data_IF_985114504308
#
_entry.id   IF_985114504308
#
_cell.length_a   1.000
_cell.length_b   1.000
_cell.length_c   1.000
_cell.angle_alpha   90.00
_cell.angle_beta   90.00
_cell.angle_gamma   90.00
#
_symmetry.space_group_name_H-M   'P 1'
#
loop_
_entity.id
_entity.type
_entity.pdbx_description
1 polymer ?
#
# COMPACT_ATOMS: atom_id res chain seq x y z
N UNK A 1 20.97 -3.19 -17.29
CA UNK A 1 22.09 -2.42 -18.15
C UNK A 1 23.28 -2.13 -17.69
N UNK A 2 24.34 -1.45 -18.25
CA UNK A 2 25.58 -0.86 -17.68
C UNK A 2 24.96 0.34 -17.32
N UNK A 3 26.45 1.43 -17.11
CA UNK A 3 26.50 2.82 -17.61
C UNK A 3 25.88 3.22 -18.42
N UNK A 4 26.55 2.52 -19.62
CA UNK A 4 26.71 3.37 -20.72
C UNK A 4 24.80 3.13 -21.56
N UNK A 5 23.98 2.02 -20.60
CA UNK A 5 22.83 1.64 -21.43
C UNK A 5 22.61 0.82 -21.91
N UNK A 6 23.55 -0.02 -22.44
CA UNK A 6 23.97 -1.48 -22.91
C UNK A 6 22.97 -2.51 -21.91
N UNK A 7 22.40 -3.03 -22.57
CA UNK A 7 21.75 -4.33 -22.13
C UNK A 7 22.42 -5.90 -22.09
N UNK A 8 23.19 -6.14 -20.67
CA UNK A 8 24.13 -6.97 -20.36
C UNK A 8 23.12 -8.23 -20.48
N UNK A 9 22.01 -8.34 -20.32
CA UNK A 9 21.09 -9.51 -19.71
C UNK A 9 19.69 -9.54 -20.11
N UNK A 10 18.68 -10.18 -20.65
CA UNK A 10 17.70 -9.47 -20.63
C UNK A 10 16.66 -11.06 -21.07
N UNK A 11 16.34 -11.92 -20.47
CA UNK A 11 15.60 -12.97 -20.07
C UNK A 11 14.64 -13.47 -18.99
N UNK A 12 13.56 -14.34 -19.25
CA UNK A 12 12.52 -14.64 -18.47
C UNK A 12 13.39 -15.74 -17.83
N UNK A 13 13.33 -15.54 -16.16
CA UNK A 13 13.71 -16.38 -15.05
C UNK A 13 12.83 -16.89 -14.50
N UNK A 14 13.31 -18.13 -13.83
CA UNK A 14 12.35 -18.58 -12.87
C UNK A 14 12.18 -17.76 -11.51
N UNK A 15 11.46 -17.76 -10.72
CA UNK A 15 10.65 -17.02 -9.53
C UNK A 15 11.40 -17.53 -8.34
N UNK A 16 12.86 -17.53 -8.22
CA UNK A 16 13.58 -18.54 -7.40
C UNK A 16 15.00 -17.75 -6.74
N UNK A 17 15.64 -17.42 -5.63
CA UNK A 17 16.88 -16.80 -5.07
C UNK A 17 17.60 -18.01 -6.20
N UNK A 18 17.74 -19.38 -6.41
CA UNK A 18 19.15 -19.72 -7.08
C UNK A 18 19.11 -19.39 -8.69
N UNK A 19 17.90 -19.53 -9.18
CA UNK A 19 18.21 -18.88 -10.63
C UNK A 19 18.71 -17.21 -10.68
N UNK A 20 17.76 -16.04 -9.75
CA UNK A 20 18.44 -14.91 -9.81
C UNK A 20 19.37 -14.96 -9.44
N UNK A 21 20.20 -15.72 -8.79
CA UNK A 21 22.01 -15.55 -8.35
C UNK A 21 23.09 -16.32 -9.38
N UNK A 22 21.94 -16.89 -10.01
CA UNK A 22 23.24 -17.28 -10.99
C UNK A 22 23.10 -16.65 -12.27
N UNK A 23 21.89 -15.74 -12.37
CA UNK A 23 22.08 -15.12 -13.83
C UNK A 23 22.79 -13.82 -13.67
N UNK A 24 22.98 -13.29 -12.22
CA UNK A 24 23.77 -11.82 -11.66
C UNK A 24 24.75 -12.18 -11.44
N UNK A 25 25.19 -13.11 -11.18
CA UNK A 25 26.39 -14.28 -10.53
C UNK A 25 27.88 -13.29 -11.58
N UNK A 26 27.80 -13.12 -13.31
CA UNK A 26 28.74 -12.49 -13.79
C UNK A 26 28.99 -10.92 -13.50
N UNK A 27 28.03 -10.28 -13.13
CA UNK A 27 27.43 -9.03 -12.86
C UNK A 27 27.25 -8.33 -11.94
N UNK A 28 27.65 -9.32 -10.38
CA UNK A 28 27.52 -8.46 -9.04
C UNK A 28 28.47 -7.55 -8.66
N UNK A 29 29.88 -6.96 -8.83
CA UNK A 29 29.91 -5.57 -8.79
C UNK A 29 29.59 -4.57 -9.21
N UNK A 30 29.06 -3.73 -8.15
CA UNK A 30 28.44 -1.99 -8.12
C UNK A 30 26.76 -2.48 -9.12
N UNK A 31 26.24 -3.82 -8.32
CA UNK A 31 24.70 -4.51 -8.67
C UNK A 31 24.00 -3.70 -7.72
N UNK A 32 23.11 -2.96 -8.50
CA UNK A 32 21.60 -2.76 -8.13
C UNK A 32 20.96 -2.98 -9.04
N UNK A 33 19.60 -3.60 -8.10
CA UNK A 33 18.17 -3.99 -8.32
C UNK A 33 17.09 -3.03 -7.51
N UNK A 34 16.55 -3.15 -8.94
CA UNK A 34 14.89 -2.51 -8.85
C UNK A 34 13.71 -3.37 -9.20
N UNK A 35 13.04 -3.34 -8.53
CA UNK A 35 11.47 -4.17 -8.99
C UNK A 35 10.19 -2.91 -8.72
N UNK A 36 9.37 -2.79 -9.24
CA UNK A 36 7.71 -2.23 -9.22
C UNK A 36 7.56 -2.98 -7.72
N UNK A 37 6.80 -2.43 -6.94
CA UNK A 37 6.07 -2.14 -5.85
C UNK A 37 4.97 -3.36 -6.05
N UNK A 38 5.29 -4.74 -6.71
CA UNK A 38 4.10 -5.78 -6.65
C UNK A 38 3.51 -7.25 -5.51
N UNK A 39 2.99 -7.76 -5.78
CA UNK A 39 2.65 -8.49 -4.64
C UNK A 39 3.89 -9.41 -4.01
N UNK A 40 5.52 -9.57 -4.69
CA UNK A 40 6.29 -10.33 -4.46
C UNK A 40 7.88 -9.99 -4.30
N UNK A 41 7.64 -8.64 -4.06
CA UNK A 41 8.81 -8.08 -3.88
C UNK A 41 10.08 -8.47 -2.68
N UNK A 42 9.14 -8.58 -1.79
CA UNK A 42 9.80 -8.86 -0.36
C UNK A 42 10.95 -9.97 -0.24
N UNK A 43 10.71 -11.20 -1.10
CA UNK A 43 12.03 -12.08 -0.97
C UNK A 43 13.11 -11.63 -1.98
N UNK A 44 12.68 -10.75 -2.65
CA UNK A 44 13.78 -10.28 -3.67
C UNK A 44 14.90 -9.12 -2.73
N UNK A 45 13.96 -8.65 -2.48
CA UNK A 45 14.73 -7.52 -1.40
C UNK A 45 15.55 -7.75 0.33
N UNK A 46 14.73 -9.42 0.61
CA UNK A 46 15.65 -9.73 1.52
C UNK A 46 16.41 -10.42 0.84
N UNK A 47 16.13 -10.93 0.00
CA UNK A 47 17.67 -11.81 -0.98
C UNK A 47 18.88 -10.48 -0.55
N UNK A 48 18.38 -9.58 -1.78
CA UNK A 48 19.54 -8.92 -1.89
C UNK A 48 20.17 -8.00 -0.63
N UNK A 49 19.58 -8.31 0.32
CA UNK A 49 20.12 -7.84 1.63
C UNK A 49 20.61 -8.76 1.85
N UNK A 50 20.52 -9.65 2.09
CA UNK A 50 21.50 -11.08 2.55
C UNK A 50 23.14 -11.46 1.74
N UNK A 51 22.45 -11.12 0.87
CA UNK A 51 23.96 -11.03 -0.70
C UNK A 51 24.54 -9.63 -0.83
N UNK A 52 24.60 -8.64 0.04
CA UNK A 52 24.95 -7.46 -0.04
C UNK A 52 24.54 -6.49 -1.25
N UNK A 53 23.43 -6.98 -1.98
CA UNK A 53 22.86 -6.00 -3.01
C UNK A 53 22.26 -5.06 -3.02
N UNK A 54 22.46 -3.50 -3.28
CA UNK A 54 21.59 -2.42 -3.58
C UNK A 54 20.39 -2.70 -4.23
N UNK A 55 19.19 -2.49 -3.47
CA UNK A 55 17.89 -2.78 -3.49
C UNK A 55 17.30 -1.48 -3.92
N UNK A 56 16.52 -1.37 -4.61
CA UNK A 56 15.36 -0.37 -4.88
C UNK A 56 13.44 -0.49 -5.12
N UNK A 57 12.70 0.07 -4.51
CA UNK A 57 11.51 -0.61 -5.06
C UNK A 57 11.16 0.78 -5.53
N UNK A 58 9.94 0.75 -6.76
CA UNK A 58 9.46 1.26 -7.29
C UNK A 58 8.21 1.55 -7.06
N UNK A 59 7.71 2.97 -7.05
CA UNK A 59 6.37 3.42 -6.77
C UNK A 59 5.59 2.84 -7.42
N UNK A 60 4.48 2.18 -7.45
CA UNK A 60 3.61 1.47 -8.66
C UNK A 60 2.64 2.54 -9.32
N UNK A 61 2.28 3.09 -8.69
CA UNK A 61 1.08 3.89 -9.12
C UNK A 61 1.69 5.64 -10.11
N UNK A 62 3.14 5.67 -9.22
CA UNK A 62 4.03 6.88 -10.14
C UNK A 62 4.38 6.22 -11.23
N UNK A 63 4.96 5.23 -11.43
CA UNK A 63 5.21 4.04 -12.73
C UNK A 63 4.25 4.38 -13.86
N UNK A 64 2.82 3.68 -13.20
CA UNK A 64 1.86 4.16 -14.16
C UNK A 64 1.71 5.30 -14.52
N UNK A 65 2.35 6.40 -13.97
CA UNK A 65 1.80 7.43 -14.78
C UNK A 65 2.95 7.76 -15.50
N UNK A 66 4.13 7.85 -15.38
CA UNK A 66 4.98 7.30 -16.39
C UNK A 66 4.93 6.52 -17.63
N UNK A 67 4.30 5.69 -17.40
CA UNK A 67 4.51 4.08 -18.35
C UNK A 67 2.55 3.52 -18.79
N UNK A 68 1.87 4.78 -19.23
CA UNK A 68 0.24 4.32 -19.56
C UNK A 68 0.27 3.35 -20.93
N UNK A 69 1.32 2.56 -21.52
CA UNK A 69 0.97 2.02 -22.72
C UNK A 69 0.01 1.01 -22.50
N UNK A 70 -0.66 0.43 -23.93
CA UNK A 70 -1.85 -0.35 -23.67
C UNK A 70 -1.67 -1.81 -23.57
N UNK A 71 -0.40 -2.02 -23.65
CA UNK A 71 0.12 -3.06 -23.95
C UNK A 71 1.53 -3.46 -22.85
N UNK A 72 1.18 -4.03 -21.87
CA UNK A 72 1.74 -4.85 -20.73
C UNK A 72 2.89 -5.76 -21.26
N UNK A 73 4.01 -5.96 -21.08
CA UNK A 73 4.73 -6.99 -21.17
C UNK A 73 5.87 -6.60 -20.45
N UNK A 74 6.35 -7.67 -19.46
CA UNK A 74 7.09 -7.85 -18.44
C UNK A 74 8.92 -7.37 -19.03
N UNK A 75 9.51 -7.82 -19.99
CA UNK A 75 10.55 -7.44 -20.76
C UNK A 75 10.17 -5.99 -21.41
N UNK A 76 9.48 -5.20 -21.52
CA UNK A 76 9.54 -4.03 -21.62
C UNK A 76 9.66 -3.27 -20.75
N UNK A 77 8.35 -3.90 -19.59
CA UNK A 77 8.54 -3.24 -18.15
C UNK A 77 9.79 -3.32 -17.04
N UNK A 78 10.32 -4.79 -17.55
CA UNK A 78 11.56 -4.35 -16.83
C UNK A 78 13.24 -3.76 -17.39
N UNK A 79 13.07 -3.64 -18.82
CA UNK A 79 13.97 -2.65 -19.34
C UNK A 79 13.41 -0.94 -18.89
N UNK A 80 12.41 -0.45 -18.79
CA UNK A 80 11.61 1.11 -18.28
C UNK A 80 12.61 1.14 -17.07
N UNK A 81 12.57 0.24 -15.67
CA UNK A 81 12.53 -0.11 -14.61
C UNK A 81 14.12 0.64 -14.80
N UNK A 82 14.83 -0.54 -15.36
CA UNK A 82 16.31 -0.66 -15.77
C UNK A 82 16.76 1.01 -15.69
N UNK A 83 15.98 1.55 -16.98
CA UNK A 83 16.48 2.90 -17.70
C UNK A 83 16.33 3.70 -16.58
N UNK A 84 15.01 4.20 -15.68
CA UNK A 84 14.66 5.08 -14.92
C UNK A 84 15.86 5.09 -13.87
N UNK A 85 15.89 3.93 -13.13
CA UNK A 85 16.97 3.62 -12.39
C UNK A 85 18.33 4.05 -12.74
N UNK A 86 18.48 3.72 -13.67
CA UNK A 86 20.17 4.73 -14.39
C UNK A 86 20.15 5.75 -14.81
N UNK A 87 18.94 6.29 -14.94
CA UNK A 87 18.78 7.76 -14.97
C UNK A 87 17.94 8.79 -14.03
N UNK A 88 18.21 7.75 -12.56
CA UNK A 88 17.88 8.21 -10.98
C UNK A 88 16.07 8.81 -11.41
N UNK A 89 15.87 8.27 -11.72
CA UNK A 89 14.30 9.09 -12.60
C UNK A 89 13.41 8.12 -11.88
N UNK A 90 13.83 6.99 -11.30
CA UNK A 90 12.78 5.72 -10.50
C UNK A 90 12.07 6.18 -9.87
N UNK A 91 10.76 6.47 -9.89
CA UNK A 91 9.85 7.03 -8.33
C UNK A 91 9.92 5.88 -7.52
N UNK A 92 10.80 6.11 -6.10
CA UNK A 92 11.04 4.93 -5.13
C UNK A 92 9.67 5.01 -4.17
N UNK A 93 9.30 3.95 -3.66
CA UNK A 93 8.59 3.11 -2.52
C UNK A 93 9.40 2.69 -1.73
N UNK A 94 8.68 3.05 -0.57
CA UNK A 94 9.32 2.31 1.36
C UNK A 94 9.89 0.96 1.11
N UNK A 95 11.15 0.30 1.12
CA UNK A 95 11.64 -0.69 1.32
C UNK A 95 11.00 -1.20 2.84
N UNK A 96 9.84 -1.49 3.15
CA UNK A 96 9.91 -1.61 4.59
C UNK A 96 10.53 -2.91 5.18
N UNK A 97 10.62 -2.76 6.37
CA UNK A 97 11.58 -3.42 7.55
C UNK A 97 11.29 -5.26 7.29
N UNK A 98 11.98 -6.21 6.77
CA UNK A 98 11.51 -7.40 7.12
C UNK A 98 10.77 -7.96 8.00
N UNK A 99 11.48 -7.79 9.29
CA UNK A 99 10.76 -8.02 10.87
C UNK A 99 9.73 -7.72 10.83
N UNK A 100 8.73 -6.62 10.36
CA UNK A 100 7.84 -6.11 10.77
C UNK A 100 6.90 -6.30 9.75
N UNK A 101 6.79 -6.73 8.06
CA UNK A 101 5.88 -7.70 7.01
C UNK A 101 4.86 -7.72 7.77
N UNK A 102 5.28 -9.34 8.56
CA UNK A 102 4.07 -10.48 8.83
C UNK A 102 3.29 -9.90 9.31
N UNK A 103 3.78 -8.99 10.64
CA UNK A 103 2.84 -8.11 11.58
C UNK A 103 1.80 -7.41 10.84
N UNK A 104 2.45 -5.99 9.89
CA UNK A 104 1.62 -5.42 9.32
C UNK A 104 0.75 -5.86 8.52
N UNK A 105 1.14 -7.06 7.74
CA UNK A 105 0.34 -7.88 6.62
C UNK A 105 -1.38 -8.20 7.32
N UNK A 106 -0.32 -8.88 8.83
CA UNK A 106 -1.51 -9.48 9.10
C UNK A 106 -3.05 -8.61 9.88
N UNK A 107 -2.45 -7.02 10.49
CA UNK A 107 -3.27 -6.32 10.27
C UNK A 107 -3.89 -5.62 9.12
N UNK A 108 -3.06 -5.56 7.49
CA UNK A 108 -3.71 -5.36 6.27
C UNK A 108 -4.90 -6.71 6.09
N UNK A 109 -4.84 -7.74 6.42
CA UNK A 109 -5.93 -9.03 6.78
C UNK A 109 -6.45 -8.22 7.48
N UNK A 110 -6.90 -7.88 8.43
CA UNK A 110 -7.85 -7.22 9.52
C UNK A 110 -8.58 -6.40 8.21
N UNK A 111 -8.01 -5.58 8.32
CA UNK A 111 -8.47 -4.00 7.36
C UNK A 111 -9.58 -4.69 6.30
N UNK A 112 -8.74 -5.55 5.58
CA UNK A 112 -9.32 -6.41 4.25
C UNK A 112 -10.46 -6.66 4.43
N UNK A 113 -10.98 -7.79 5.73
CA UNK A 113 -12.17 -8.07 6.28
C UNK A 113 -13.06 -6.99 6.87
N UNK A 114 -12.92 -6.19 7.73
CA UNK A 114 -13.64 -5.01 8.24
C UNK A 114 -13.83 -4.53 6.95
N UNK A 115 -13.64 -3.66 6.06
CA UNK A 115 -13.87 -3.66 4.90
C UNK A 115 -15.43 -3.89 3.84
N UNK A 116 -14.66 -5.52 3.54
CA UNK A 116 -15.95 -6.37 3.01
C UNK A 116 -17.18 -6.31 3.74
N UNK A 117 -16.71 -6.67 4.98
CA UNK A 117 -18.23 -6.74 5.88
C UNK A 117 -19.15 -5.46 6.17
N UNK A 118 -18.52 -3.87 5.99
CA UNK A 118 -18.59 -2.73 5.32
C UNK A 118 -18.89 -2.75 4.13
N UNK A 119 -18.98 -3.16 2.97
CA UNK A 119 -19.76 -3.43 1.88
C UNK A 119 -20.80 -4.02 2.21
N UNK A 120 -21.14 -4.62 2.95
CA UNK A 120 -22.35 -6.11 2.64
C UNK A 120 -23.19 -4.95 3.50
N UNK A 121 -22.74 -4.57 4.81
CA UNK A 121 -23.63 -3.63 5.75
C UNK A 121 -24.44 -2.66 4.59
N UNK A 122 -23.45 -1.54 4.06
CA UNK A 122 -23.74 -0.79 2.85
C UNK A 122 -24.53 -1.60 1.94
N UNK A 123 -24.53 -2.53 1.23
CA UNK A 123 -25.31 -3.17 0.47
C UNK A 123 -26.88 -2.96 0.97
N UNK A 124 -26.80 -3.66 2.13
CA UNK A 124 -28.08 -4.02 2.95
C UNK A 124 -28.94 -2.28 2.86
N UNK A 125 -28.88 -1.40 3.29
CA UNK A 125 -28.85 -0.14 3.56
C UNK A 125 -29.63 0.13 2.23
N UNK A 126 -28.47 0.14 0.80
CA UNK A 126 -28.31 0.10 -0.32
C UNK A 126 -30.22 -0.59 -0.71
N UNK A 127 -30.19 -1.86 -0.57
CA UNK A 127 -31.44 -2.59 -1.21
C UNK A 127 -32.26 -1.85 -0.23
N UNK A 128 -32.30 -1.91 1.06
CA UNK A 128 -33.56 -1.42 2.21
C UNK A 128 -34.14 0.14 0.97
N UNK A 129 -33.02 0.77 0.42
CA UNK A 129 -33.21 2.69 -0.49
C UNK A 129 -34.14 2.14 -1.15
N UNK A 130 -33.58 1.03 -2.52
CA UNK A 130 -34.06 0.63 -3.61
C UNK A 130 -35.42 0.16 -3.77
N UNK A 131 -35.78 -0.67 -2.88
CA UNK A 131 -37.09 -1.16 -2.64
C UNK A 131 -37.78 -0.09 -1.97
N UNK A 132 -37.58 0.89 -1.21
CA UNK A 132 -38.84 1.90 -0.19
C UNK A 132 -38.79 1.60 0.67
N UNK A 133 -38.21 0.69 1.28
CA UNK A 133 -38.19 0.17 2.51
C UNK A 133 -38.39 1.27 3.77
N UNK A 134 -38.93 0.85 4.80
CA UNK A 134 -38.90 1.43 6.08
C UNK A 134 -37.50 1.48 6.77
N UNK A 135 -37.26 2.59 7.52
CA UNK A 135 -35.82 2.56 7.87
C UNK A 135 -35.72 1.71 9.08
N UNK A 136 -34.35 0.82 9.05
CA UNK A 136 -33.96 0.05 9.84
C UNK A 136 -33.78 0.94 11.61
N UNK A 137 -34.73 0.61 12.95
CA UNK A 137 -34.83 1.20 14.01
C UNK A 137 -33.34 1.19 14.19
N UNK A 138 -32.34 0.18 13.87
CA UNK A 138 -30.96 0.20 15.06
C UNK A 138 -30.15 0.21 14.22
N UNK A 139 -28.81 -0.01 14.53
CA UNK A 139 -27.60 0.24 13.66
C UNK A 139 -27.21 -1.52 13.17
N UNK A 140 -27.13 -1.69 12.09
CA UNK A 140 -26.58 -3.20 11.75
C UNK A 140 -25.44 -3.82 12.30
N UNK A 141 -24.56 -2.61 12.63
CA UNK A 141 -23.10 -2.60 12.68
C UNK A 141 -22.90 -3.31 13.84
N UNK A 142 -23.58 -3.45 14.88
CA UNK A 142 -23.82 -4.57 16.07
C UNK A 142 -24.93 -5.29 16.18
N UNK A 143 -24.12 -6.71 16.18
CA UNK A 143 -24.89 -8.30 15.95
C UNK A 143 -26.24 -8.42 16.85
N UNK A 144 -26.33 -8.02 17.67
CA UNK A 144 -27.82 -7.93 18.03
C UNK A 144 -29.14 -7.18 17.41
N UNK A 145 -28.66 -6.50 16.62
CA UNK A 145 -29.44 -5.75 16.02
C UNK A 145 -29.99 -6.19 14.57
N UNK A 146 -29.31 -7.50 14.19
CA UNK A 146 -29.39 -8.14 13.09
C UNK A 146 -30.53 -9.07 12.74
N UNK A 147 -31.60 -9.62 13.97
CA UNK A 147 -32.31 -10.56 14.01
C UNK A 147 -33.77 -9.89 13.88
N UNK A 148 -34.47 -10.57 12.88
CA UNK A 148 -35.26 -10.11 12.46
C UNK A 148 -35.54 -9.55 10.92
N UNK A 149 -33.95 -8.96 10.46
CA UNK A 149 -33.92 -7.67 9.35
C UNK A 149 -34.37 -8.55 8.06
N UNK A 150 -34.09 -9.68 8.03
CA UNK A 150 -34.75 -10.02 6.61
C UNK A 150 -36.10 -10.05 6.37
N UNK A 151 -36.83 -10.13 7.72
CA UNK A 151 -38.57 -9.95 7.47
C UNK A 151 -38.75 -9.10 7.51
N UNK A 152 -38.31 -7.73 7.14
CA UNK A 152 -39.01 -6.25 6.57
C UNK A 152 -38.86 -6.61 4.99
N UNK A 153 -38.50 -7.35 4.51
CA UNK A 153 -38.67 -7.91 2.93
C UNK A 153 -39.54 -8.53 2.61
N UNK A 154 -40.52 -7.74 1.74
CA UNK A 154 -41.83 -8.25 1.66
C UNK A 154 -41.48 -10.12 0.83
N UNK A 155 -40.75 -9.34 0.03
CA UNK A 155 -40.01 -10.13 -1.82
C UNK A 155 -39.23 -10.99 -1.20
N UNK A 156 -39.23 -12.41 -1.56
CA UNK A 156 -38.62 -13.64 -1.16
C UNK A 156 -37.46 -13.37 -1.26
N UNK A 157 -37.00 -12.82 -2.38
CA UNK A 157 -35.87 -12.86 -3.17
C UNK A 157 -34.97 -11.65 -2.91
N UNK A 158 -35.44 -10.56 -2.39
CA UNK A 158 -34.82 -9.63 -1.82
C UNK A 158 -34.22 -10.03 -0.34
N UNK A 159 -35.11 -10.78 0.50
CA UNK A 159 -35.14 -11.32 1.72
C UNK A 159 -34.00 -11.94 1.35
N UNK A 160 -33.68 -12.51 0.49
CA UNK A 160 -33.02 -14.22 0.71
C UNK A 160 -31.22 -13.13 0.03
N UNK A 161 -31.20 -12.46 -0.12
CA UNK A 161 -30.42 -11.24 -0.59
C UNK A 161 -29.74 -10.88 0.39
N UNK A 162 -30.41 -10.54 1.32
CA UNK A 162 -29.98 -9.56 2.35
C UNK A 162 -29.54 -10.65 4.00
N UNK A 163 -30.54 -12.10 3.90
CA UNK A 163 -30.05 -13.26 4.59
C UNK A 163 -28.64 -13.51 4.20
N UNK A 164 -28.46 -13.83 2.80
CA UNK A 164 -26.69 -13.71 2.66
C UNK A 164 -25.55 -12.98 3.15
N UNK A 165 -26.06 -11.40 3.19
CA UNK A 165 -25.11 -10.90 3.87
C UNK A 165 -24.93 -10.84 5.16
N UNK A 166 -26.42 -10.82 5.56
CA UNK A 166 -26.19 -11.23 7.36
C UNK A 166 -25.23 -11.86 7.68
N UNK A 167 -25.33 -13.37 7.02
CA UNK A 167 -24.76 -14.67 6.85
C UNK A 167 -22.84 -14.48 6.92
N UNK A 168 -23.12 -13.69 6.10
CA UNK A 168 -21.42 -13.41 5.57
C UNK A 168 -20.87 -12.32 6.70
N UNK A 169 -21.68 -11.47 7.15
CA UNK A 169 -21.29 -10.37 8.76
C UNK A 169 -20.83 -11.15 9.23
N UNK A 170 -21.82 -12.24 10.11
CA UNK A 170 -21.13 -12.87 10.98
C UNK A 170 -20.44 -13.79 11.06
N UNK A 171 -19.75 -14.11 9.95
CA UNK A 171 -18.29 -15.01 9.91
C UNK A 171 -17.58 -14.16 9.78
N UNK A 172 -17.75 -13.06 8.74
CA UNK A 172 -16.74 -11.93 9.14
C UNK A 172 -16.13 -11.40 10.43
N UNK A 173 -17.23 -10.72 11.40
CA UNK A 173 -17.72 -11.14 12.60
C UNK A 173 -16.43 -11.69 13.18
N UNK A 174 -16.76 -12.59 13.65
CA UNK A 174 -16.25 -14.22 14.02
C UNK A 174 -14.37 -14.21 13.39
N UNK A 175 -14.25 -14.06 12.42
CA UNK A 175 -12.75 -14.09 11.67
C UNK A 175 -11.92 -12.75 11.82
N UNK A 176 -12.67 -11.77 11.89
CA UNK A 176 -11.74 -10.34 12.31
C UNK A 176 -11.88 -10.63 14.18
N UNK A 177 -12.99 -11.24 14.75
CA UNK A 177 -12.51 -11.25 16.39
C UNK A 177 -11.10 -12.28 16.70
N UNK A 178 -11.38 -13.40 16.37
CA UNK A 178 -10.10 -14.42 16.11
C UNK A 178 -8.47 -13.50 15.81
N UNK A 179 -8.72 -12.96 14.53
CA UNK A 179 -7.26 -12.02 14.05
C UNK A 179 -6.89 -11.08 15.26
N UNK A 180 -7.78 -10.46 15.62
CA UNK A 180 -7.74 -9.23 16.76
C UNK A 180 -7.22 -10.04 18.11
N UNK A 181 -7.96 -11.08 18.56
CA UNK A 181 -7.07 -11.62 19.74
C UNK A 181 -5.68 -12.30 19.14
N UNK A 182 -5.36 -12.56 18.04
CA UNK A 182 -3.59 -12.63 17.54
C UNK A 182 -3.22 -11.32 17.52
N UNK A 183 -3.53 -10.35 17.38
CA UNK A 183 -2.30 -9.38 17.24
C UNK A 183 -2.45 -8.68 18.67
N UNK A 184 -3.66 -8.38 19.34
CA UNK A 184 -3.61 -7.73 21.08
C UNK A 184 -4.55 -8.87 21.62
N UNK A 185 -4.29 -8.79 23.01
CA UNK A 185 -5.31 -9.48 23.85
C UNK A 185 -6.08 -7.71 24.26
N UNK A 186 -6.50 -7.06 23.59
CA UNK A 186 -7.44 -5.86 23.39
C UNK A 186 -7.83 -5.24 22.36
N UNK A 187 -9.05 -4.82 22.19
CA UNK A 187 -10.21 -4.18 21.26
C UNK A 187 -9.31 -2.41 21.05
N UNK A 188 -8.61 -1.98 21.81
CA UNK A 188 -8.08 -0.58 21.81
C UNK A 188 -6.85 -0.48 21.61
N UNK A 189 -5.96 -1.45 20.96
CA UNK A 189 -4.31 -1.32 20.68
C UNK A 189 -4.40 -1.25 18.91
N UNK A 190 -5.21 -2.37 18.11
CA UNK A 190 -5.06 -2.45 17.30
C UNK A 190 -5.20 -0.98 16.38
N UNK A 191 -6.01 -0.65 16.45
CA UNK A 191 -5.71 0.77 15.39
C UNK A 191 -4.79 1.97 15.84
N UNK A 192 -3.61 1.83 17.04
CA UNK A 192 -2.76 2.17 17.37
C UNK A 192 -1.57 1.27 16.39
N UNK A 193 -1.67 0.11 17.17
CA UNK A 193 -0.72 -0.78 16.16
C UNK A 193 -0.73 -1.01 14.92
N UNK A 194 -2.09 -0.66 14.04
CA UNK A 194 -1.88 0.04 12.62
C UNK A 194 -1.63 0.91 12.46
N UNK A 195 -1.97 2.08 12.52
CA UNK A 195 -1.23 2.98 12.68
C UNK A 195 0.55 3.50 12.82
N UNK A 196 1.32 2.75 13.53
CA UNK A 196 2.42 2.32 13.66
C UNK A 196 3.27 1.38 12.87
N UNK A 197 2.23 0.40 12.30
CA UNK A 197 2.84 -0.73 11.38
C UNK A 197 2.52 -0.26 10.02
N UNK A 198 1.82 0.59 9.84
CA UNK A 198 1.64 1.43 8.32
C UNK A 198 2.80 2.26 8.26
N UNK A 199 2.74 3.53 9.32
CA UNK A 199 3.89 4.46 9.48
C UNK A 199 5.26 4.05 9.29
N UNK A 200 5.57 3.02 10.39
CA UNK A 200 6.88 2.46 10.59
C UNK A 200 7.85 3.31 11.35
N UNK A 201 8.83 4.35 10.50
CA UNK A 201 9.78 5.14 11.14
C UNK A 201 8.93 6.40 10.02
N UNK A 202 8.66 7.66 11.32
CA UNK A 202 8.29 8.95 11.11
C UNK A 202 9.06 9.70 10.24
N UNK A 203 10.49 9.63 10.14
CA UNK A 203 11.60 10.06 9.60
C UNK A 203 11.58 9.76 8.16
N UNK A 204 11.00 8.81 7.70
CA UNK A 204 10.71 8.79 6.02
C UNK A 204 9.80 9.39 5.35
N UNK A 205 9.15 10.39 5.97
CA UNK A 205 8.62 11.36 5.53
C UNK A 205 9.48 12.82 5.63
N UNK A 206 9.46 14.02 4.66
CA UNK A 206 10.43 14.76 4.44
C UNK A 206 9.94 16.15 5.24
N UNK A 207 8.21 16.00 5.16
CA UNK A 207 7.54 16.88 5.37
C UNK A 207 6.41 16.46 5.75
N UNK A 208 5.16 17.06 6.54
CA UNK A 208 3.84 16.72 6.96
C UNK A 208 3.15 16.54 6.18
N UNK A 209 3.18 17.46 5.12
CA UNK A 209 2.04 16.87 3.73
C UNK A 209 2.68 15.88 2.97
N UNK A 210 3.45 15.47 3.03
CA UNK A 210 4.20 13.95 2.80
C UNK A 210 2.96 12.53 3.36
N UNK A 211 3.25 12.68 4.44
CA UNK A 211 2.67 12.22 5.58
C UNK A 211 1.09 12.13 5.62
N UNK A 212 0.50 13.67 5.20
CA UNK A 212 -0.58 14.11 4.99
C UNK A 212 -1.07 13.04 4.10
N UNK A 213 -0.51 13.46 2.83
CA UNK A 213 -1.40 12.65 1.81
C UNK A 213 -0.74 11.57 1.45
N UNK A 214 -0.01 10.88 2.38
CA UNK A 214 0.36 9.29 2.77
C UNK A 214 -1.09 8.56 3.19
N UNK A 215 -1.17 9.38 4.50
CA UNK A 215 -2.75 9.32 5.50
C UNK A 215 -3.87 9.45 4.70
N UNK A 216 -3.60 9.76 3.70
CA UNK A 216 -4.72 10.18 2.42
C UNK A 216 -6.14 11.18 3.07
N UNK A 217 -5.55 12.37 4.36
CA UNK A 217 -5.59 13.58 4.49
C UNK A 217 -6.04 14.41 4.01
N UNK A 218 -5.16 14.77 3.13
CA UNK A 218 -5.60 15.64 2.05
C UNK A 218 -6.35 15.24 0.98
N UNK A 219 -7.58 16.61 0.80
CA UNK A 219 -8.27 16.48 -0.07
C UNK A 219 -8.05 16.40 -1.23
N UNK A 220 -8.02 15.87 -2.52
CA UNK A 220 -7.57 16.35 -3.70
C UNK A 220 -8.79 16.79 -4.43
N UNK A 221 -8.61 17.88 -5.16
CA UNK A 221 -9.60 18.74 -5.34
C UNK A 221 -10.02 17.91 -6.81
N UNK A 222 -10.98 17.02 -6.91
CA UNK A 222 -11.24 16.87 -8.16
C UNK A 222 -12.40 17.80 -8.68
N UNK A 223 -12.24 18.04 -10.06
CA UNK A 223 -13.26 18.23 -11.24
C UNK A 223 -13.47 17.73 -11.43
N UNK A 224 -15.32 17.42 -11.61
CA UNK A 224 -15.81 16.18 -11.96
C UNK A 224 -15.63 16.19 -13.70
N UNK A 225 -15.26 14.79 -13.25
CA UNK A 225 -15.63 14.10 -14.94
C UNK A 225 -14.13 12.43 -15.10
N UNK A 226 -14.80 12.04 -14.05
CA UNK A 226 -14.08 10.39 -14.34
C UNK A 226 -15.30 9.51 -14.29
N UNK A 227 -15.12 8.52 -14.84
CA UNK A 227 -16.25 7.09 -15.01
C UNK A 227 -16.00 6.17 -14.37
N UNK A 228 -16.06 5.74 -12.89
CA UNK A 228 -15.32 4.47 -12.28
C UNK A 228 -15.76 3.22 -12.95
N UNK A 229 -13.96 2.93 -13.64
CA UNK A 229 -14.07 1.57 -14.62
C UNK A 229 -13.58 0.60 -12.89
N UNK A 230 -15.08 0.35 -12.85
CA UNK A 230 -15.12 -1.12 -11.99
C UNK A 230 -14.05 -1.88 -12.75
N UNK A 231 -12.58 -2.44 -11.71
CA UNK A 231 -11.43 -3.55 -11.83
C UNK A 231 -11.42 -4.12 -10.60
N UNK A 232 -12.40 -5.49 -10.85
CA UNK A 232 -12.04 -6.61 -10.08
C UNK A 232 -10.85 -6.61 -9.65
N UNK A 233 -10.22 -7.16 -8.44
CA UNK A 233 -9.13 -7.65 -8.51
C UNK A 233 -8.79 -8.95 -8.47
N UNK A 234 -8.06 -9.03 -10.01
CA UNK A 234 -8.04 -10.61 -10.13
C UNK A 234 -7.29 -11.31 -9.36
N UNK A 235 -7.46 -12.26 -8.69
CA UNK A 235 -6.64 -13.25 -8.55
C UNK A 235 -5.83 -13.87 -9.74
N UNK A 236 -4.52 -13.45 -10.10
CA UNK A 236 -3.50 -13.93 -10.79
C UNK A 236 -2.36 -14.74 -10.22
N UNK A 237 -2.86 -15.98 -9.94
CA UNK A 237 -1.68 -16.50 -9.32
C UNK A 237 -0.22 -16.13 -10.29
N UNK A 238 1.17 -17.11 -9.19
CA UNK A 238 2.15 -17.12 -9.32
C UNK A 238 3.26 -16.36 -10.68
N UNK A 239 3.07 -15.17 -10.60
CA UNK A 239 3.43 -14.08 -11.73
C UNK A 239 5.37 -14.06 -11.55
N UNK A 240 5.92 -14.19 -12.61
CA UNK A 240 7.29 -14.04 -12.85
C UNK A 240 7.86 -12.58 -12.21
N UNK A 241 9.09 -12.44 -11.52
CA UNK A 241 9.19 -11.51 -11.17
C UNK A 241 10.37 -10.50 -12.14
N UNK A 242 10.46 -9.40 -12.03
CA UNK A 242 10.82 -7.93 -12.95
C UNK A 242 12.39 -7.60 -12.06
N UNK A 243 13.67 -7.67 -12.55
CA UNK A 243 14.75 -7.31 -11.83
C UNK A 243 15.71 -6.69 -12.88
N UNK A 244 15.50 -4.90 -12.52
CA UNK A 244 16.15 -3.86 -13.25
C UNK A 244 18.04 -4.07 -12.44
N UNK A 245 19.12 -4.50 -13.78
CA UNK A 245 20.39 -4.37 -12.85
C UNK A 245 21.21 -3.19 -13.23
N UNK A 246 22.05 -2.73 -12.67
CA UNK A 246 22.96 -1.35 -12.95
C UNK A 246 24.37 -2.14 -12.53
N UNK A 247 25.27 -1.75 -13.22
CA UNK A 247 27.03 -1.60 -12.73
C UNK A 247 27.76 -0.54 -12.98
N UNK A 248 28.35 0.13 -11.91
CA UNK A 248 29.19 1.07 -12.29
C UNK A 248 30.46 1.18 -11.54
N UNK A 249 31.66 1.58 -12.15
CA UNK A 249 32.67 1.68 -11.65
C UNK A 249 32.71 3.32 -10.33
N UNK A 250 32.39 3.27 -9.49
CA UNK A 250 32.35 4.62 -8.84
C UNK A 250 32.00 4.05 -7.77
N UNK A 251 32.89 5.09 -6.71
CA UNK A 251 32.05 4.68 -4.93
C UNK A 251 30.56 5.23 -4.93
N UNK A 252 29.80 4.05 -4.84
CA UNK A 252 28.17 4.53 -4.12
C UNK A 252 28.64 4.26 -2.77
N UNK A 253 28.84 5.15 -2.25
CA UNK A 253 28.77 5.16 -0.61
C UNK A 253 26.84 4.51 -0.37
N UNK A 254 27.16 3.57 0.78
CA UNK A 254 25.98 3.28 1.27
C UNK A 254 25.22 4.41 1.60
N UNK A 255 23.72 4.45 1.61
CA UNK A 255 23.16 6.06 1.93
C UNK A 255 23.79 6.16 3.56
N UNK A 256 24.16 7.24 3.59
CA UNK A 256 23.94 7.80 5.05
C UNK A 256 22.97 8.63 5.26
N UNK A 257 22.54 8.36 6.61
CA UNK A 257 21.90 9.68 7.01
C UNK A 257 22.24 11.41 6.56
N UNK A 258 21.16 12.12 6.29
CA UNK A 258 21.67 13.17 5.47
C UNK A 258 22.62 14.63 6.41
N UNK A 259 23.36 14.81 6.27
CA UNK A 259 24.19 15.75 7.03
C UNK A 259 23.78 16.95 6.33
N UNK A 260 23.71 18.04 6.93
CA UNK A 260 23.09 19.29 7.31
C UNK A 260 23.58 19.72 5.97
N UNK A 261 21.65 20.92 5.47
CA UNK A 261 21.27 20.88 4.47
C UNK A 261 22.13 21.90 3.44
N UNK A 262 22.06 21.97 2.24
CA UNK A 262 22.54 22.72 1.47
C UNK A 262 21.15 24.18 1.65
N UNK A 263 21.17 25.60 0.88
CA UNK A 263 20.31 26.37 1.17
C UNK A 263 19.46 26.33 0.44
N UNK A 264 18.07 26.51 1.49
CA UNK A 264 16.90 26.26 0.84
C UNK A 264 16.27 27.31 -0.39
N UNK A 265 15.61 27.09 -1.10
CA UNK A 265 14.98 28.10 -2.11
C UNK A 265 13.63 29.07 -1.18
N UNK A 266 13.59 30.07 -1.57
CA UNK A 266 12.89 31.01 -1.05
C UNK A 266 11.18 30.91 -0.59
N UNK A 267 10.92 31.46 0.65
CA UNK A 267 9.68 31.40 0.92
C UNK A 267 8.20 31.49 0.04
N UNK A 268 8.75 32.77 -0.85
CA UNK A 268 7.65 33.01 -1.94
C UNK A 268 7.93 32.04 -3.40
N UNK A 269 8.74 30.86 -3.63
CA UNK A 269 8.40 30.32 -4.66
C UNK A 269 8.01 29.34 -4.49
N UNK A 270 7.77 28.71 -3.60
CA UNK A 270 6.98 26.98 -2.88
C UNK A 270 5.23 27.68 -2.85
N UNK A 271 5.09 28.68 -2.65
CA UNK A 271 3.88 29.37 -2.45
C UNK A 271 2.70 29.00 -3.83
N UNK A 272 3.68 29.09 -4.93
CA UNK A 272 2.96 29.39 -6.24
C UNK A 272 2.65 28.04 -6.65
N UNK A 273 2.43 26.74 -5.95
CA UNK A 273 2.23 25.53 -7.37
C UNK A 273 1.12 24.95 -6.52
N UNK A 274 0.56 25.44 -5.15
CA UNK A 274 0.18 24.60 -4.24
C UNK A 274 -1.82 25.17 -3.57
N UNK A 275 -2.42 24.58 -4.27
CA UNK A 275 -3.74 24.67 -3.42
C UNK A 275 -3.98 24.57 -1.97
N UNK A 276 -4.57 25.43 -0.99
CA UNK A 276 -4.66 25.14 0.16
C UNK A 276 -4.96 24.13 1.05
N UNK A 277 -4.08 23.53 1.71
CA UNK A 277 -4.52 22.47 2.96
C UNK A 277 -4.88 22.83 3.61
N UNK A 278 -6.03 21.87 4.24
CA UNK A 278 -7.20 22.14 5.31
C UNK A 278 -6.44 22.58 6.39
N UNK A 279 -6.28 23.38 6.97
CA UNK A 279 -5.36 23.68 8.61
C UNK A 279 -5.52 22.44 9.71
N UNK A 280 -7.19 21.79 9.46
CA UNK A 280 -7.05 20.52 10.59
C UNK A 280 -6.71 19.55 10.18
N UNK A 281 -6.36 19.91 8.90
CA UNK A 281 -5.69 18.58 7.98
C UNK A 281 -3.89 18.23 8.90
N UNK A 282 -3.90 19.28 8.53
CA UNK A 282 -2.48 19.25 9.47
C UNK A 282 -2.26 19.45 10.71
N UNK A 283 -3.10 19.76 11.52
CA UNK A 283 -3.34 19.11 13.06
C UNK A 283 -3.30 18.40 13.22
N UNK A 284 -4.54 17.55 12.69
CA UNK A 284 -4.36 16.00 12.55
C UNK A 284 -3.29 14.95 12.42
N UNK A 285 -2.55 15.56 11.54
CA UNK A 285 -1.36 14.84 10.85
C UNK A 285 0.27 15.51 12.00
N UNK A 286 -0.04 16.57 13.35
CA UNK A 286 0.55 16.84 13.93
C UNK A 286 0.03 16.15 15.12
N UNK A 287 -1.11 15.59 15.01
CA UNK A 287 -1.35 15.22 16.23
C UNK A 287 -1.10 13.58 16.58
N UNK A 288 -1.33 12.84 15.37
CA UNK A 288 -0.47 11.39 14.70
C UNK A 288 0.46 11.58 15.22
N UNK A 289 1.71 12.17 14.62
CA UNK A 289 3.29 12.76 14.80
C UNK A 289 3.58 12.66 16.15
N UNK A 290 2.95 13.49 16.88
CA UNK A 290 3.99 13.66 18.02
C UNK A 290 2.72 12.31 19.20
N UNK A 291 2.20 11.85 18.79
CA UNK A 291 1.78 10.44 19.42
C UNK A 291 2.80 9.11 19.01
N UNK A 292 2.44 9.61 18.08
CA UNK A 292 3.59 8.07 17.75
C UNK A 292 5.11 8.31 17.68
N UNK A 293 5.58 9.49 17.58
CA UNK A 293 7.29 9.73 18.03
C UNK A 293 7.54 9.63 19.65
N UNK A 294 6.38 9.49 20.71
CA UNK A 294 6.73 9.30 22.10
C UNK A 294 6.45 8.29 22.69
N UNK A 295 6.11 7.13 21.69
CA UNK A 295 6.10 5.44 22.09
C UNK A 295 4.93 5.46 23.36
N UNK A 296 4.08 6.91 23.59
CA UNK A 296 2.66 6.81 24.36
C UNK A 296 1.71 5.68 24.16
N UNK A 297 1.65 5.18 22.81
CA UNK A 297 0.40 4.60 22.90
C UNK A 297 0.48 3.34 23.09
N UNK A 298 1.17 2.46 24.24
CA UNK A 298 1.00 1.10 24.78
C UNK A 298 0.86 1.65 26.23
N UNK A 299 0.81 2.83 26.70
CA UNK A 299 0.80 2.99 28.09
C UNK A 299 -0.56 3.75 28.51
N UNK A 300 -1.56 2.29 28.80
CA UNK A 300 -2.72 2.31 28.84
C UNK A 300 -3.48 1.42 29.00
#
# INVERSE_FOLDING_TARGET
>A
LDTTGQVLVHRNVPSTPAAFLEVVAPYRADLVVASECMFTWYWLADLCAAEGIAFVLGHALAMKAIHGGKAKNDKIDSHKIAVLLRGGMLPQAYVYPAAMRSTRDLLRRRLHLVRRRGELLAHIQNTRAQYNLPAFERRLAYASNREGVGEHCPDPSVRKSIEVDLALIDQYDALVTDLELTIVRGIGKVLALTSLYEIHDIDRFDRVQEFASYARLIKVHQDVGRQETWHERRQDGQRAFEVGVLRGRGDVSPPQPRGPEAPRPSRKEARQRQGPVDPRAQDRARGLLHAVAEHRLLDG
#
